data_IF_355072900039
#
_entry.id   IF_355072900039
#
_cell.length_a   1.000
_cell.length_b   1.000
_cell.length_c   1.000
_cell.angle_alpha   90.00
_cell.angle_beta   90.00
_cell.angle_gamma   90.00
#
_symmetry.space_group_name_H-M   'P 1'
#
loop_
_entity.id
_entity.type
_entity.pdbx_description
1 polymer ?
#
# COMPACT_ATOMS: atom_id res chain seq x y z
N UNK A 1 -5.93 -14.02 -9.51
CA UNK A 1 -4.63 -13.39 -9.33
C UNK A 1 -4.21 -12.80 -8.68
N UNK A 2 -3.05 -12.94 -8.22
CA UNK A 2 -2.30 -12.51 -6.97
C UNK A 2 -1.63 -11.49 -6.72
N UNK A 3 -1.71 -10.07 -6.33
CA UNK A 3 -1.11 -9.19 -6.44
C UNK A 3 -0.55 -9.11 -5.12
N UNK A 4 0.84 -8.82 -4.90
CA UNK A 4 1.73 -8.93 -3.54
C UNK A 4 2.21 -7.06 -3.75
N UNK A 5 2.03 -6.49 -2.12
CA UNK A 5 2.73 -4.78 -2.32
C UNK A 5 3.45 -4.85 -1.64
N UNK A 6 5.08 -5.18 -1.79
CA UNK A 6 6.20 -5.29 -0.81
C UNK A 6 6.41 -3.58 -0.71
N UNK A 7 7.15 -3.03 0.52
CA UNK A 7 7.58 -1.44 1.05
C UNK A 7 8.50 -1.63 1.31
N UNK A 8 9.69 -0.75 1.78
CA UNK A 8 10.70 -0.53 2.08
C UNK A 8 11.75 -1.91 1.78
N UNK A 9 12.26 -2.29 0.53
CA UNK A 9 12.45 -3.70 0.13
C UNK A 9 11.93 -4.83 0.77
N UNK A 10 10.86 -4.58 0.85
CA UNK A 10 10.27 -5.97 1.61
C UNK A 10 10.47 -6.04 3.10
N UNK A 11 10.62 -5.17 3.78
CA UNK A 11 9.96 -4.13 4.92
C UNK A 11 8.43 -5.42 5.34
N UNK A 12 8.00 -4.78 4.32
CA UNK A 12 6.07 -5.68 4.64
C UNK A 12 5.83 -5.97 3.21
N UNK A 13 5.62 -6.91 3.36
CA UNK A 13 4.65 -7.69 2.11
C UNK A 13 3.11 -7.85 2.15
N UNK A 14 2.67 -7.69 1.54
CA UNK A 14 0.97 -7.42 1.61
C UNK A 14 0.64 -8.35 0.47
N UNK A 15 -0.77 -9.38 0.53
CA UNK A 15 -0.99 -9.79 -0.39
C UNK A 15 -2.78 -9.57 -0.37
N UNK A 16 -2.73 -8.72 0.37
CA UNK A 16 -4.66 -8.16 0.92
C UNK A 16 -4.22 -7.07 0.70
N UNK A 17 -4.78 -5.87 0.50
CA UNK A 17 -5.03 -4.42 0.20
C UNK A 17 -5.25 -3.99 1.78
N UNK A 18 -6.53 -4.53 2.25
CA UNK A 18 -7.03 -3.86 3.22
C UNK A 18 -5.98 -4.23 4.83
N UNK A 19 -5.33 -5.49 4.09
CA UNK A 19 -4.13 -5.90 5.57
C UNK A 19 -3.36 -4.26 5.31
N UNK A 20 -2.73 -3.95 4.13
CA UNK A 20 -1.69 -2.88 3.70
C UNK A 20 -2.11 -1.63 4.31
N UNK A 21 -3.37 -1.34 4.08
CA UNK A 21 -4.29 -0.05 4.78
C UNK A 21 -4.45 0.13 6.39
N UNK A 22 -5.00 -1.26 6.92
CA UNK A 22 -4.83 -1.23 8.29
C UNK A 22 -2.99 -1.13 8.83
N UNK A 23 -2.02 -1.73 8.26
CA UNK A 23 -1.17 -1.97 8.89
C UNK A 23 -0.18 -0.34 8.62
N UNK A 24 -0.10 0.38 6.98
CA UNK A 24 -0.02 1.54 7.14
C UNK A 24 -0.28 2.91 8.24
N UNK A 25 -2.15 2.58 8.66
CA UNK A 25 -2.45 3.64 9.58
C UNK A 25 -1.67 3.56 10.93
N UNK A 26 -1.84 1.65 11.45
CA UNK A 26 -1.28 1.78 12.68
C UNK A 26 -0.04 1.95 13.07
N UNK A 27 0.92 1.47 12.10
CA UNK A 27 2.43 1.97 11.88
C UNK A 27 3.35 3.04 11.29
N UNK A 28 2.21 3.41 9.84
CA UNK A 28 2.92 4.84 9.67
C UNK A 28 2.11 6.06 10.16
N UNK A 29 0.71 6.02 10.62
CA UNK A 29 -0.15 6.88 11.48
C UNK A 29 -0.61 8.05 10.11
N UNK A 30 -0.65 7.10 8.68
CA UNK A 30 -1.47 7.51 7.27
C UNK A 30 -2.39 7.91 8.04
N UNK A 31 -3.64 8.93 8.29
CA UNK A 31 -4.90 9.31 8.15
C UNK A 31 -4.89 10.99 7.51
N UNK A 32 -6.41 10.87 7.25
CA UNK A 32 -7.07 12.35 6.34
C UNK A 32 -7.60 11.82 5.32
N UNK A 33 -8.15 13.29 4.74
CA UNK A 33 -8.88 12.89 3.12
C UNK A 33 -8.21 12.07 2.00
N UNK A 34 -6.80 12.25 1.63
CA UNK A 34 -5.81 12.14 1.11
C UNK A 34 -5.89 10.39 1.22
N UNK A 35 -5.75 9.89 2.09
CA UNK A 35 -5.32 8.84 2.63
C UNK A 35 -6.91 7.67 2.12
N UNK A 36 -7.97 8.54 3.05
CA UNK A 36 -9.12 7.70 2.87
C UNK A 36 -9.79 7.68 1.53
N UNK A 37 -9.40 8.26 0.16
CA UNK A 37 -9.62 8.25 -0.99
C UNK A 37 -8.67 6.93 -1.50
N UNK A 38 -7.23 7.11 -0.88
CA UNK A 38 -6.97 5.30 -1.36
C UNK A 38 -7.37 4.61 -0.56
N UNK A 39 -7.32 4.66 0.62
CA UNK A 39 -8.04 3.05 1.70
C UNK A 39 -9.50 2.66 0.90
N UNK A 40 -10.23 3.79 0.33
CA UNK A 40 -11.06 3.64 -0.04
C UNK A 40 -11.10 3.01 -2.03
N UNK A 41 -9.78 2.98 -2.16
CA UNK A 41 -10.20 2.79 -3.81
C UNK A 41 -9.75 0.70 -4.15
N UNK A 42 -9.36 0.02 -3.09
CA UNK A 42 -9.15 -0.58 -3.04
C UNK A 42 -8.01 -1.59 -3.98
N UNK A 43 -7.23 -0.69 -4.50
CA UNK A 43 -6.62 -0.60 -5.74
C UNK A 43 -4.63 -0.22 -5.37
N UNK A 44 -3.92 -1.64 -5.43
CA UNK A 44 -2.83 -1.68 -5.24
C UNK A 44 -1.70 -0.82 -5.85
N UNK A 45 -2.25 -0.37 -7.30
CA UNK A 45 -1.47 0.43 -7.64
C UNK A 45 -1.71 2.02 -7.44
N UNK A 46 -2.48 2.61 -6.99
CA UNK A 46 -3.24 3.68 -6.00
C UNK A 46 -2.46 4.05 -4.81
N UNK A 47 -2.45 2.31 -4.07
CA UNK A 47 -1.47 2.55 -3.05
C UNK A 47 -0.09 3.08 -3.09
N UNK A 48 0.19 2.24 -4.10
CA UNK A 48 1.84 1.93 -4.51
C UNK A 48 1.76 3.85 -4.86
N UNK A 49 1.19 4.47 -5.83
CA UNK A 49 1.57 5.85 -6.51
C UNK A 49 1.72 6.57 -4.80
N UNK A 50 0.77 6.40 -4.07
CA UNK A 50 0.47 7.00 -2.58
C UNK A 50 1.59 7.27 -1.98
N UNK A 51 2.10 6.19 -1.83
CA UNK A 51 3.51 5.81 -0.95
C UNK A 51 4.64 6.49 -1.46
N UNK A 52 4.80 6.01 -2.98
CA UNK A 52 6.01 6.12 -3.63
C UNK A 52 6.26 8.07 -3.49
N UNK A 53 4.92 8.63 -3.39
CA UNK A 53 4.72 9.78 -3.53
C UNK A 53 4.95 10.15 -2.23
N UNK A 54 5.09 9.50 -1.17
CA UNK A 54 5.31 10.13 0.31
C UNK A 54 6.83 9.82 0.77
N UNK A 55 7.72 9.47 -0.36
CA UNK A 55 8.89 8.62 -0.52
C UNK A 55 9.08 7.39 0.07
N UNK A 56 8.31 6.70 0.30
CA UNK A 56 8.65 5.21 0.39
C UNK A 56 8.68 4.07 -1.03
N UNK A 57 9.99 3.52 -0.53
CA UNK A 57 10.27 2.24 -2.11
C UNK A 57 8.98 1.40 -1.98
N UNK A 58 8.44 1.12 -3.20
CA UNK A 58 7.03 0.43 -3.19
C UNK A 58 7.42 -0.67 -4.28
N UNK A 59 6.89 -2.17 -3.91
CA UNK A 59 7.85 -3.02 -5.20
C UNK A 59 6.25 -3.16 -5.47
N UNK A 60 5.30 -3.65 -7.20
CA UNK A 60 3.97 -4.38 -6.87
C UNK A 60 4.67 -5.83 -7.63
N UNK A 61 4.81 -6.81 -7.38
CA UNK A 61 4.48 -8.52 -7.85
C UNK A 61 2.94 -8.80 -8.36
N UNK A 62 3.03 -8.81 -9.58
CA UNK A 62 1.80 -9.18 -10.02
C UNK A 62 2.26 -10.77 -10.75
N UNK A 63 1.79 -11.61 -10.65
CA UNK A 63 2.07 -13.16 -10.95
C UNK A 63 0.86 -13.60 -12.40
N UNK A 64 0.82 -13.08 -13.63
CA UNK A 64 0.13 -13.82 -14.35
C UNK A 64 0.33 -14.93 -14.95
#
# INVERSE_FOLDING_TARGET
MSQTLSINHGEYDFTRFRQAVKTLQEEYGYEGLAWDMVAASDDFEILAEFLEADGLHVELEGNY
#
